data_IF_357418005362
#
_entry.id   IF_357418005362
#
_cell.length_a   1.000
_cell.length_b   1.000
_cell.length_c   1.000
_cell.angle_alpha   90.00
_cell.angle_beta   90.00
_cell.angle_gamma   90.00
#
_symmetry.space_group_name_H-M   'P 1'
#
loop_
_entity.id
_entity.type
_entity.pdbx_description
1 polymer ?
#
# COMPACT_ATOMS: atom_id res chain seq x y z
N UNK A 1 24.24 -29.90 -36.31
CA UNK A 1 25.21 -29.09 -36.20
C UNK A 1 24.31 -28.30 -35.13
N UNK A 2 24.81 -28.70 -33.88
CA UNK A 2 23.84 -27.95 -32.85
C UNK A 2 24.90 -28.06 -31.49
N UNK A 3 26.26 -27.66 -31.31
CA UNK A 3 26.96 -27.99 -30.57
C UNK A 3 27.61 -26.96 -29.71
N UNK A 4 27.61 -25.60 -30.69
CA UNK A 4 27.99 -24.18 -30.07
C UNK A 4 27.14 -23.32 -29.41
N UNK A 5 25.90 -23.71 -28.76
CA UNK A 5 25.16 -23.01 -27.74
C UNK A 5 25.70 -23.06 -26.33
N UNK A 6 26.37 -24.32 -26.18
CA UNK A 6 26.49 -24.49 -24.66
C UNK A 6 27.74 -23.97 -24.00
N UNK A 7 28.51 -23.30 -25.10
CA UNK A 7 29.74 -23.22 -24.14
C UNK A 7 29.93 -21.71 -24.41
N UNK A 8 28.98 -21.23 -24.74
CA UNK A 8 28.52 -19.58 -24.42
C UNK A 8 28.04 -18.91 -23.09
N UNK A 9 26.82 -20.34 -22.69
CA UNK A 9 26.08 -20.17 -21.73
C UNK A 9 26.98 -20.18 -19.93
N UNK A 10 27.92 -20.91 -20.01
CA UNK A 10 28.73 -21.40 -19.30
C UNK A 10 30.13 -20.21 -19.00
N UNK A 11 30.25 -19.85 -19.66
CA UNK A 11 31.40 -18.36 -19.82
C UNK A 11 31.02 -17.66 -19.18
N UNK A 12 29.10 -17.17 -19.20
CA UNK A 12 28.63 -15.97 -18.75
C UNK A 12 28.34 -16.31 -17.65
N UNK A 13 28.41 -17.32 -16.80
CA UNK A 13 28.02 -17.82 -15.46
C UNK A 13 29.12 -17.48 -14.56
N UNK A 14 30.46 -17.78 -14.97
CA UNK A 14 31.55 -17.62 -14.45
C UNK A 14 32.21 -16.47 -13.99
N UNK A 15 32.36 -15.48 -15.17
CA UNK A 15 32.36 -13.87 -14.70
C UNK A 15 31.05 -13.01 -14.16
N UNK A 16 30.20 -13.46 -13.67
CA UNK A 16 28.62 -12.83 -13.11
C UNK A 16 29.40 -13.40 -11.54
N UNK A 17 30.02 -15.23 -11.29
CA UNK A 17 30.56 -15.55 -10.00
C UNK A 17 31.73 -14.18 -9.67
N UNK A 18 32.54 -13.95 -10.29
CA UNK A 18 33.43 -13.35 -10.11
C UNK A 18 33.46 -12.33 -9.50
N UNK A 19 32.66 -11.72 -10.74
CA UNK A 19 32.10 -10.59 -10.28
C UNK A 19 31.12 -10.23 -8.95
N UNK A 20 30.56 -11.08 -8.74
CA UNK A 20 29.43 -11.29 -7.40
C UNK A 20 30.38 -10.85 -5.97
N UNK A 21 31.88 -12.42 -6.54
CA UNK A 21 32.50 -12.72 -5.60
C UNK A 21 33.35 -10.90 -5.03
N UNK A 22 33.65 -10.27 -6.12
CA UNK A 22 34.42 -9.31 -5.94
C UNK A 22 33.78 -7.96 -4.85
N UNK A 23 32.05 -7.94 -5.16
CA UNK A 23 31.64 -7.12 -4.94
C UNK A 23 31.36 -7.56 -3.22
N UNK A 24 31.02 -8.51 -3.43
CA UNK A 24 30.65 -8.95 -1.88
C UNK A 24 32.33 -9.50 -0.73
N UNK A 25 33.05 -9.13 -1.01
CA UNK A 25 35.03 -9.18 -0.96
C UNK A 25 34.67 -7.21 -0.65
N UNK A 26 34.47 -6.32 -1.40
CA UNK A 26 34.38 -4.92 -0.95
C UNK A 26 33.46 -4.65 -0.01
N UNK A 27 32.37 -5.41 -0.03
CA UNK A 27 31.66 -5.26 0.82
C UNK A 27 31.69 -5.42 2.35
N UNK A 28 32.20 -6.15 2.62
CA UNK A 28 33.14 -6.95 3.55
C UNK A 28 34.32 -5.88 3.91
N UNK A 29 34.85 -5.52 3.23
CA UNK A 29 36.35 -4.48 3.78
C UNK A 29 35.97 -3.28 3.89
N UNK A 30 34.82 -2.69 2.90
CA UNK A 30 34.96 -1.31 2.82
C UNK A 30 33.56 -1.10 2.44
N UNK A 31 32.07 -1.41 3.05
CA UNK A 31 31.09 -0.89 2.63
C UNK A 31 30.80 0.33 1.49
N UNK A 32 31.80 1.46 1.63
CA UNK A 32 31.66 3.08 1.41
C UNK A 32 31.78 2.96 0.05
N UNK A 33 32.76 1.85 -0.55
CA UNK A 33 32.79 1.76 -2.37
C UNK A 33 31.87 1.17 -2.68
N UNK A 34 31.26 0.95 -2.26
CA UNK A 34 30.47 0.04 -3.51
C UNK A 34 29.22 1.77 -3.65
N UNK A 35 29.37 1.39 -5.27
CA UNK A 35 28.20 2.24 -6.35
C UNK A 35 27.52 1.98 -6.66
N UNK A 36 26.66 2.98 -7.40
CA UNK A 36 25.09 2.72 -8.01
C UNK A 36 25.43 1.49 -9.09
N UNK A 37 26.68 1.75 -9.97
CA UNK A 37 27.03 1.25 -10.84
C UNK A 37 27.10 -0.35 -10.66
N UNK A 38 28.18 -0.98 -9.57
CA UNK A 38 27.86 -1.65 -8.78
C UNK A 38 26.66 -2.71 -8.79
N UNK A 39 26.05 -2.08 -8.24
CA UNK A 39 24.41 -2.65 -8.44
C UNK A 39 24.00 -2.50 -9.31
N UNK A 40 23.63 -1.83 -10.11
CA UNK A 40 23.58 -1.92 -11.81
C UNK A 40 24.01 -3.40 -12.34
N UNK A 41 25.58 -3.39 -12.26
CA UNK A 41 25.82 -4.23 -12.97
C UNK A 41 25.47 -5.85 -12.55
N UNK A 42 25.25 -5.80 -11.16
CA UNK A 42 24.63 -6.94 -10.81
C UNK A 42 23.47 -7.08 -11.35
N UNK A 43 22.60 -6.10 -11.48
CA UNK A 43 21.03 -6.89 -12.17
C UNK A 43 20.69 -6.64 -13.66
N UNK A 44 21.58 -6.22 -14.20
CA UNK A 44 22.47 -6.58 -15.59
C UNK A 44 22.26 -7.78 -16.24
N UNK A 45 23.08 -8.78 -15.01
CA UNK A 45 23.32 -9.85 -15.63
C UNK A 45 22.75 -11.32 -14.82
N UNK A 46 21.62 -10.90 -14.19
CA UNK A 46 20.76 -11.58 -13.00
C UNK A 46 19.18 -12.31 -14.09
N UNK A 47 19.27 -13.67 -13.75
CA UNK A 47 18.80 -14.18 -14.00
C UNK A 47 17.50 -14.69 -13.05
N UNK A 48 16.38 -13.83 -13.54
CA UNK A 48 14.65 -13.82 -12.18
C UNK A 48 14.95 -15.12 -11.04
N UNK A 49 15.35 -16.35 -11.77
CA UNK A 49 14.83 -17.52 -10.92
C UNK A 49 15.44 -17.78 -9.77
N UNK A 50 16.44 -16.81 -9.30
CA UNK A 50 17.10 -17.35 -7.89
C UNK A 50 16.95 -16.38 -6.81
N UNK A 51 16.23 -16.18 -5.96
CA UNK A 51 15.62 -15.24 -5.08
C UNK A 51 16.36 -15.03 -3.53
N UNK A 52 17.49 -15.86 -3.41
CA UNK A 52 19.14 -15.10 -2.68
C UNK A 52 19.24 -14.28 -3.40
N UNK A 53 19.72 -14.33 -5.02
CA UNK A 53 20.23 -13.31 -5.31
C UNK A 53 19.72 -12.09 -5.58
N UNK A 54 18.47 -12.22 -6.10
CA UNK A 54 17.55 -10.40 -6.17
C UNK A 54 17.45 -10.19 -4.69
N UNK A 55 17.53 -10.87 -3.50
CA UNK A 55 17.36 -10.08 -2.31
C UNK A 55 18.86 -9.41 -2.01
N UNK A 56 19.83 -10.05 -2.67
CA UNK A 56 21.27 -9.82 -2.37
C UNK A 56 21.20 -8.11 -3.77
N UNK A 57 20.79 -8.37 -4.28
CA UNK A 57 20.69 -7.35 -5.51
C UNK A 57 20.15 -6.22 -4.99
N UNK A 58 18.80 -6.44 -4.56
CA UNK A 58 18.10 -4.95 -3.74
C UNK A 58 18.71 -4.77 -2.33
N UNK A 59 19.52 -5.70 -2.06
CA UNK A 59 20.48 -5.27 -0.61
C UNK A 59 21.04 -4.02 -1.30
N UNK A 60 22.15 -4.45 -2.19
CA UNK A 60 23.05 -3.96 -2.84
C UNK A 60 22.63 -2.39 -3.38
N UNK A 61 21.48 -2.36 -3.98
CA UNK A 61 21.11 -1.04 -4.45
C UNK A 61 20.63 -0.15 -3.43
N UNK A 62 19.82 -0.89 -2.17
CA UNK A 62 19.34 0.14 -0.90
C UNK A 62 20.87 0.69 -0.37
N UNK A 63 21.92 0.58 -0.34
CA UNK A 63 23.23 0.51 0.41
C UNK A 63 23.72 1.62 -0.47
N UNK A 64 23.76 0.99 -2.05
CA UNK A 64 24.31 2.17 -2.85
C UNK A 64 23.38 3.88 -2.68
N UNK A 65 22.14 3.68 -2.47
CA UNK A 65 21.25 4.91 -2.70
C UNK A 65 21.84 5.62 -1.30
N UNK A 66 21.58 4.82 -0.01
CA UNK A 66 21.56 5.29 1.04
C UNK A 66 23.26 5.75 1.34
N UNK A 67 24.58 5.46 0.83
CA UNK A 67 25.59 5.63 1.13
C UNK A 67 25.63 6.97 0.23
N UNK A 68 24.74 6.73 -0.86
CA UNK A 68 24.97 8.67 -1.39
C UNK A 68 24.08 9.76 -0.51
N UNK A 69 23.15 9.34 -0.06
CA UNK A 69 22.42 10.35 0.82
C UNK A 69 23.05 10.48 1.89
N UNK A 70 23.76 9.47 2.93
CA UNK A 70 24.90 10.33 3.57
C UNK A 70 25.63 11.09 3.21
N UNK A 71 26.53 10.85 2.37
CA UNK A 71 27.58 11.37 2.14
C UNK A 71 27.36 12.89 1.03
N UNK A 72 25.57 13.09 0.74
CA UNK A 72 25.28 14.35 0.56
C UNK A 72 25.08 15.34 2.02
N UNK A 73 24.46 14.40 2.80
CA UNK A 73 24.19 14.87 3.97
C UNK A 73 25.22 15.64 4.77
N UNK A 74 26.93 14.24 4.64
CA UNK A 74 27.59 14.54 4.89
C UNK A 74 29.12 16.05 4.90
N UNK A 75 28.54 16.28 3.43
CA UNK A 75 29.19 17.22 2.66
C UNK A 75 28.69 18.44 2.88
N UNK A 76 27.16 18.68 3.06
CA UNK A 76 26.65 19.80 3.34
C UNK A 76 27.49 20.69 4.57
N UNK A 77 26.98 19.85 5.70
CA UNK A 77 27.67 20.52 7.34
C UNK A 77 28.28 19.33 7.86
N UNK A 78 29.46 18.72 8.56
CA UNK A 78 29.56 17.30 9.42
C UNK A 78 29.14 17.95 10.76
N UNK A 79 29.07 19.20 10.83
CA UNK A 79 28.23 19.21 12.47
C UNK A 79 26.38 19.25 12.45
N UNK A 80 26.34 19.03 11.46
CA UNK A 80 24.65 18.85 11.11
C UNK A 80 24.41 17.47 11.06
N UNK A 81 25.02 16.15 11.99
CA UNK A 81 24.50 15.17 12.09
C UNK A 81 23.05 15.22 12.90
N UNK A 82 21.91 15.49 12.08
CA UNK A 82 20.62 15.24 13.03
C UNK A 82 20.40 14.27 13.21
N UNK A 83 18.94 14.26 13.88
CA UNK A 83 18.63 12.74 14.37
C UNK A 83 17.95 12.28 12.65
N UNK A 84 17.44 12.94 12.09
CA UNK A 84 16.89 12.79 10.94
C UNK A 84 17.91 11.31 10.57
N UNK A 85 19.21 12.15 9.73
CA UNK A 85 20.66 11.21 9.48
C UNK A 85 20.67 9.86 10.04
N UNK A 86 20.84 9.78 11.25
CA UNK A 86 20.93 9.21 12.37
C UNK A 86 19.54 7.52 12.05
N UNK A 87 18.45 8.09 12.04
CA UNK A 87 17.25 7.80 11.97
C UNK A 87 17.45 6.74 10.50
N UNK A 88 17.45 7.60 9.69
CA UNK A 88 17.65 7.19 8.43
C UNK A 88 18.88 6.26 8.23
N UNK A 89 20.23 6.05 8.48
CA UNK A 89 20.92 5.14 8.52
C UNK A 89 20.46 3.96 9.42
N UNK A 90 20.14 4.13 10.79
CA UNK A 90 19.65 3.03 11.44
C UNK A 90 18.40 2.33 10.43
N UNK A 91 17.45 2.76 9.98
CA UNK A 91 16.71 2.54 8.86
C UNK A 91 17.07 1.54 7.86
N UNK A 92 18.13 2.03 7.38
CA UNK A 92 18.92 1.52 6.07
C UNK A 92 19.66 0.22 6.48
N UNK A 93 20.62 0.05 7.94
CA UNK A 93 21.27 -1.03 8.47
C UNK A 93 19.98 -1.82 8.71
N UNK A 94 18.75 -1.59 9.14
CA UNK A 94 17.80 -2.41 9.37
C UNK A 94 17.32 -3.07 8.70
N UNK A 95 17.35 -2.71 7.46
CA UNK A 95 17.08 -3.19 5.76
C UNK A 95 17.56 -4.15 5.40
N UNK A 96 18.75 -3.61 5.42
CA UNK A 96 20.36 -4.43 5.21
C UNK A 96 20.33 -5.79 5.83
N UNK A 97 20.51 -5.56 6.87
CA UNK A 97 20.14 -6.85 8.08
C UNK A 97 19.37 -7.82 7.63
N UNK A 98 18.11 -7.18 7.04
CA UNK A 98 16.63 -8.34 6.47
C UNK A 98 16.96 -9.00 5.39
N UNK A 99 17.39 -8.10 4.42
CA UNK A 99 17.83 -8.59 3.51
C UNK A 99 18.63 -9.00 2.92
N UNK A 100 20.01 -9.62 4.28
CA UNK A 100 21.12 -10.32 4.57
C UNK A 100 20.47 -11.87 5.25
N UNK A 101 19.14 -11.77 4.96
CA UNK A 101 18.70 -12.33 6.32
C UNK A 101 18.99 -13.08 7.71
N UNK A 102 19.79 -11.66 8.09
CA UNK A 102 20.08 -11.07 9.33
C UNK A 102 18.33 -10.88 9.72
N UNK A 103 17.56 -11.28 9.60
CA UNK A 103 16.30 -10.92 10.07
C UNK A 103 15.87 -11.50 11.69
N UNK A 104 16.50 -11.23 12.04
CA UNK A 104 16.42 -12.16 13.60
C UNK A 104 16.97 -13.23 13.90
N UNK A 105 17.91 -14.04 13.32
CA UNK A 105 17.70 -15.19 13.28
C UNK A 105 17.62 -16.13 14.53
N UNK A 106 16.37 -17.11 14.16
CA UNK A 106 15.74 -17.01 15.58
C UNK A 106 17.13 -17.51 16.62
N UNK A 107 16.88 -16.73 17.69
CA UNK A 107 17.97 -17.04 18.35
C UNK A 107 17.28 -18.39 19.27
N UNK A 108 18.14 -19.31 18.57
CA UNK A 108 17.77 -20.60 19.42
C UNK A 108 17.54 -21.23 21.10
N UNK A 109 18.73 -20.34 21.36
CA UNK A 109 18.77 -19.79 23.24
C UNK A 109 17.23 -19.13 23.41
N UNK A 110 16.70 -18.72 23.03
CA UNK A 110 15.39 -17.54 23.36
C UNK A 110 14.48 -18.50 23.28
N UNK A 111 14.21 -19.33 22.16
CA UNK A 111 13.79 -20.23 22.02
C UNK A 111 12.76 -21.17 22.94
N UNK A 112 13.88 -21.43 23.45
CA UNK A 112 13.82 -22.43 24.77
C UNK A 112 13.09 -21.64 26.07
N UNK A 113 13.28 -20.64 26.40
CA UNK A 113 12.73 -19.36 27.18
C UNK A 113 11.23 -19.61 26.75
N UNK A 114 11.20 -18.78 25.73
CA UNK A 114 9.84 -18.74 25.52
C UNK A 114 8.64 -19.94 25.12
N UNK A 115 9.09 -21.06 25.02
CA UNK A 115 8.13 -22.52 25.11
C UNK A 115 8.20 -22.92 26.47
N UNK A 116 9.23 -22.35 27.58
CA UNK A 116 8.69 -22.54 28.90
C UNK A 116 7.80 -21.56 29.30
N UNK A 117 7.92 -20.72 29.03
CA UNK A 117 6.73 -19.44 29.72
C UNK A 117 5.47 -19.89 28.92
N UNK A 118 5.53 -20.57 27.69
CA UNK A 118 3.90 -20.67 26.53
C UNK A 118 3.37 -21.72 27.43
N UNK A 119 3.63 -22.70 28.39
CA UNK A 119 3.73 -24.26 29.08
C UNK A 119 3.23 -23.44 30.22
N UNK A 120 3.70 -22.52 31.21
CA UNK A 120 3.59 -22.23 32.18
C UNK A 120 2.20 -21.02 31.54
N UNK A 121 2.50 -20.11 30.76
CA UNK A 121 1.20 -19.43 30.82
C UNK A 121 -0.07 -20.03 29.91
N UNK A 122 -0.03 -21.04 29.35
CA UNK A 122 -1.14 -21.72 28.63
C UNK A 122 -2.68 -22.10 29.51
N UNK A 123 -2.28 -22.60 30.70
CA UNK A 123 -3.08 -22.94 31.94
C UNK A 123 -3.35 -21.60 32.49
N UNK A 124 -2.54 -20.87 32.50
CA UNK A 124 -3.42 -19.81 33.40
C UNK A 124 -4.19 -18.81 32.47
N UNK A 125 -4.01 -19.08 31.17
CA UNK A 125 -5.03 -18.60 29.88
C UNK A 125 -6.32 -18.77 30.21
N UNK A 126 -6.12 -20.30 30.40
CA UNK A 126 -7.76 -20.74 30.41
C UNK A 126 -8.40 -20.94 31.86
N UNK A 127 -7.49 -20.68 32.27
CA UNK A 127 -8.22 -20.27 34.04
C UNK A 127 -8.38 -18.30 33.85
N UNK A 128 -8.15 -17.73 33.47
CA UNK A 128 -8.19 -16.04 33.06
C UNK A 128 -7.44 -15.71 34.38
N UNK A 129 -6.70 -16.39 34.83
CA UNK A 129 -5.79 -15.95 36.19
C UNK A 129 -4.34 -14.92 35.39
N UNK A 130 -4.21 -15.11 34.43
CA UNK A 130 -2.45 -14.27 33.76
C UNK A 130 -2.63 -12.67 33.96
N UNK A 131 -1.36 -12.44 34.74
CA UNK A 131 -1.04 -10.89 35.23
C UNK A 131 -0.19 -10.27 33.92
N UNK A 132 -0.40 -9.39 34.36
CA UNK A 132 0.34 -8.09 33.62
C UNK A 132 1.73 -8.45 33.13
N UNK A 133 2.39 -9.00 34.17
CA UNK A 133 3.89 -8.49 34.01
C UNK A 133 4.25 -10.59 32.72
N UNK A 134 3.49 -11.07 33.30
CA UNK A 134 3.24 -12.58 32.74
C UNK A 134 2.99 -12.10 30.94
N UNK A 135 2.26 -11.21 30.61
CA UNK A 135 1.86 -10.98 29.43
C UNK A 135 2.90 -10.62 28.31
N UNK A 136 3.40 -8.93 29.48
CA UNK A 136 4.21 -8.42 29.03
C UNK A 136 6.00 -9.28 28.83
N UNK A 137 6.13 -10.25 29.57
CA UNK A 137 7.03 -11.13 29.58
C UNK A 137 6.81 -12.12 28.88
N UNK A 138 6.00 -12.67 28.05
CA UNK A 138 5.67 -13.52 26.71
C UNK A 138 5.77 -12.90 25.78
N UNK A 139 5.39 -11.25 25.84
CA UNK A 139 5.25 -10.23 24.30
C UNK A 139 6.60 -10.48 23.97
N UNK A 140 7.70 -10.00 25.37
CA UNK A 140 8.85 -9.48 25.21
C UNK A 140 10.06 -10.88 24.63
N UNK A 141 9.81 -12.27 24.95
CA UNK A 141 10.32 -13.17 24.78
C UNK A 141 9.64 -13.23 22.86
N UNK A 142 8.53 -13.80 22.94
CA UNK A 142 8.16 -13.65 21.22
C UNK A 142 8.77 -12.67 20.17
N UNK A 143 8.85 -11.40 20.34
CA UNK A 143 9.23 -9.95 20.22
C UNK A 143 10.69 -10.27 19.38
N UNK A 144 11.55 -11.18 20.43
CA UNK A 144 13.12 -11.33 20.62
C UNK A 144 13.13 -12.69 19.41
N UNK A 145 12.62 -13.55 20.13
CA UNK A 145 12.55 -15.20 19.21
C UNK A 145 12.03 -14.91 17.91
N UNK A 146 11.14 -14.41 17.45
CA UNK A 146 10.45 -14.26 16.28
C UNK A 146 10.62 -12.73 15.55
N UNK A 147 11.06 -11.65 16.22
CA UNK A 147 10.78 -10.32 15.58
C UNK A 147 9.35 -9.81 15.16
N UNK A 148 8.29 -10.42 15.54
CA UNK A 148 6.93 -10.56 15.64
C UNK A 148 5.96 -11.00 16.46
N UNK A 149 5.08 -10.31 16.83
CA UNK A 149 3.72 -11.43 17.62
C UNK A 149 2.92 -11.81 17.00
N UNK A 150 2.37 -13.41 16.62
CA UNK A 150 1.88 -13.70 15.48
C UNK A 150 0.26 -13.08 16.23
N UNK A 151 -0.56 -12.57 15.23
CA UNK A 151 -2.05 -12.00 15.43
C UNK A 151 -2.96 -13.56 15.85
N UNK A 152 -3.56 -13.47 17.42
CA UNK A 152 -4.08 -14.79 18.05
C UNK A 152 -3.55 -15.78 18.72
N UNK A 153 -1.97 -15.61 18.47
CA UNK A 153 -1.00 -16.19 19.18
C UNK A 153 -1.65 -16.41 20.97
N UNK A 154 -0.71 -16.94 21.50
CA UNK A 154 -0.41 -17.20 22.94
C UNK A 154 0.10 -15.93 23.91
N UNK A 155 0.42 -15.62 22.94
CA UNK A 155 0.31 -13.57 23.58
C UNK A 155 -0.55 -13.15 23.36
N UNK A 156 -0.96 -13.00 22.51
CA UNK A 156 -2.05 -12.17 21.92
C UNK A 156 -3.33 -12.63 23.19
N UNK A 157 -3.46 -13.92 23.16
CA UNK A 157 -4.51 -14.41 24.38
C UNK A 157 -4.03 -13.95 25.73
N UNK A 158 -3.16 -14.10 25.70
CA UNK A 158 -2.61 -13.64 27.29
C UNK A 158 -2.32 -12.00 27.53
N UNK A 159 -2.36 -11.28 26.55
CA UNK A 159 -2.79 -9.94 26.46
C UNK A 159 -4.46 -9.60 26.93
N UNK A 160 -5.41 -10.64 25.93
CA UNK A 160 -6.45 -10.13 25.71
C UNK A 160 -7.20 -10.61 27.52
N UNK A 161 -6.81 -11.42 27.93
CA UNK A 161 -7.00 -12.18 29.36
C UNK A 161 -6.80 -11.02 30.39
N UNK A 162 -5.45 -10.27 29.93
CA UNK A 162 -5.11 -9.65 31.35
C UNK A 162 -6.02 -7.99 30.72
N UNK A 163 -6.47 -7.57 29.53
CA UNK A 163 -7.53 -6.72 29.45
C UNK A 163 -8.59 -6.93 29.28
N UNK A 164 -9.20 -8.22 29.69
CA UNK A 164 -10.52 -8.57 30.52
C UNK A 164 -10.86 -8.51 31.80
N UNK A 165 -9.60 -8.46 32.78
CA UNK A 165 -9.68 -8.55 34.23
C UNK A 165 -9.72 -7.15 34.45
N UNK A 166 -8.81 -6.59 34.05
CA UNK A 166 -8.33 -4.66 34.34
C UNK A 166 -9.61 -4.52 34.01
N UNK A 167 -10.52 -5.01 32.70
CA UNK A 167 -11.71 -4.17 32.89
C UNK A 167 -13.06 -4.58 34.03
N UNK A 168 -12.92 -5.99 34.27
CA UNK A 168 -13.77 -6.43 35.29
C UNK A 168 -13.21 -5.59 36.61
N UNK A 169 -12.17 -5.32 37.27
CA UNK A 169 -11.44 -4.47 38.04
C UNK A 169 -12.02 -3.16 38.42
N UNK A 170 -12.20 -2.29 37.24
CA UNK A 170 -12.91 -1.42 37.46
C UNK A 170 -14.42 -1.27 37.01
N UNK A 171 -14.94 -2.71 37.01
CA UNK A 171 -16.49 -2.69 37.13
C UNK A 171 -16.97 -3.23 38.80
N UNK A 172 -16.13 -4.02 39.19
CA UNK A 172 -16.37 -4.43 40.77
C UNK A 172 -15.96 -3.27 41.34
N UNK A 173 -15.43 -2.10 41.27
CA UNK A 173 -15.44 -1.16 42.72
C UNK A 173 -16.74 -0.32 42.54
N UNK A 174 -17.84 -1.13 42.74
CA UNK A 174 -18.76 0.04 42.92
C UNK A 174 -19.13 -0.07 44.27
N UNK A 175 -19.60 0.88 45.19
CA UNK A 175 -19.51 1.32 46.37
C UNK A 175 -20.54 0.33 47.22
N UNK A 176 -19.47 -0.16 47.75
CA UNK A 176 -19.94 -1.08 49.04
C UNK A 176 -20.81 -0.38 50.08
N UNK A 177 -21.97 -0.46 49.68
CA UNK A 177 -23.18 0.61 50.71
C UNK A 177 -22.89 -0.09 51.85
N UNK A 178 -22.15 0.94 52.72
CA UNK A 178 -22.48 1.28 54.19
C UNK A 178 -23.09 2.81 54.34
N UNK A 179 -24.12 2.39 54.95
CA UNK A 179 -24.80 3.51 55.80
C UNK A 179 -24.96 5.08 56.01
N UNK A 180 -25.88 6.18 56.08
CA UNK A 180 -25.93 7.38 55.73
C UNK A 180 -25.40 7.88 57.91
N UNK A 181 -24.76 8.76 57.37
CA UNK A 181 -24.51 9.83 58.88
C UNK A 181 -24.12 11.22 58.00
N UNK A 182 -25.34 11.40 58.33
CA UNK A 182 -24.94 13.09 57.94
C UNK A 182 -23.60 13.51 58.53
N UNK A 183 -22.49 14.03 57.78
CA UNK A 183 -21.30 15.61 57.81
C UNK A 183 -21.25 16.07 56.81
N UNK A 184 -21.66 17.46 56.45
CA UNK A 184 -20.79 17.71 55.09
C UNK A 184 -19.49 18.19 55.25
N UNK A 185 -19.01 17.45 54.63
CA UNK A 185 -17.57 18.01 53.96
C UNK A 185 -17.71 17.50 52.17
N UNK A 186 -17.17 18.77 51.70
CA UNK A 186 -16.89 18.86 51.27
C UNK A 186 -15.12 18.17 50.42
N UNK A 187 -15.39 16.99 49.24
CA UNK A 187 -13.91 17.14 49.12
C UNK A 187 -14.14 16.26 47.80
N UNK A 188 -13.99 16.59 46.60
CA UNK A 188 -13.86 16.54 44.99
C UNK A 188 -13.40 14.78 44.79
N UNK A 189 -15.00 14.35 44.10
CA UNK A 189 -15.07 13.10 43.41
C UNK A 189 -13.84 12.53 42.02
N UNK A 190 -12.91 11.98 42.69
CA UNK A 190 -11.76 12.08 41.64
C UNK A 190 -12.46 10.64 40.56
N UNK A 191 -14.10 10.28 40.18
CA UNK A 191 -14.32 9.30 39.61
C UNK A 191 -13.58 9.69 38.34
N UNK A 192 -12.69 8.86 37.27
CA UNK A 192 -12.80 9.06 36.04
C UNK A 192 -13.76 9.14 35.03
N UNK A 193 -14.35 9.92 35.47
CA UNK A 193 -15.40 10.37 33.71
C UNK A 193 -15.23 9.74 32.80
N UNK A 194 -15.32 8.40 32.47
CA UNK A 194 -15.08 8.10 30.74
C UNK A 194 -15.88 9.25 30.01
N UNK A 195 -15.59 9.86 29.44
CA UNK A 195 -16.22 11.20 28.40
C UNK A 195 -18.11 10.24 27.75
N UNK A 196 -18.74 11.17 27.54
CA UNK A 196 -19.87 10.76 27.41
C UNK A 196 -20.24 9.79 25.95
N UNK A 197 -18.83 10.18 25.09
CA UNK A 197 -18.32 9.69 23.87
C UNK A 197 -17.30 8.19 23.95
N UNK A 198 -17.12 7.92 24.57
CA UNK A 198 -16.45 6.71 25.03
C UNK A 198 -17.46 5.66 25.78
N UNK A 199 -18.03 5.92 26.26
CA UNK A 199 -19.29 5.05 27.09
C UNK A 199 -20.20 4.88 25.17
N UNK A 200 -20.35 6.01 24.75
CA UNK A 200 -21.31 5.62 23.07
C UNK A 200 -20.33 4.61 22.04
N UNK A 201 -19.22 4.88 22.20
CA UNK A 201 -18.21 4.11 21.37
C UNK A 201 -18.31 2.64 21.62
N UNK A 202 -17.37 2.16 23.03
CA UNK A 202 -18.19 0.88 23.39
C UNK A 202 -19.59 0.15 23.33
N UNK A 203 -20.89 1.25 23.75
CA UNK A 203 -22.16 0.40 23.13
C UNK A 203 -22.29 0.13 21.77
N UNK A 204 -21.46 0.97 20.76
CA UNK A 204 -21.44 0.37 19.50
C UNK A 204 -20.98 -0.85 19.24
N UNK A 205 -19.25 -0.78 19.70
CA UNK A 205 -18.81 -2.18 19.73
C UNK A 205 -19.42 -3.04 19.99
N UNK A 206 -20.07 -3.11 21.34
CA UNK A 206 -20.74 -4.69 21.83
C UNK A 206 -22.11 -4.67 21.28
N UNK A 207 -22.19 -3.99 20.64
CA UNK A 207 -23.57 -4.21 19.64
C UNK A 207 -23.14 -4.75 18.21
N UNK A 208 -21.98 -4.21 17.91
CA UNK A 208 -21.55 -5.14 16.41
C UNK A 208 -20.67 -6.31 16.80
N UNK A 209 -20.33 -6.64 18.23
CA UNK A 209 -19.70 -7.99 18.50
C UNK A 209 -20.86 -8.78 18.84
N UNK A 210 -22.05 -8.79 19.31
CA UNK A 210 -23.18 -9.81 19.48
C UNK A 210 -23.75 -9.76 18.19
N UNK A 211 -23.70 -9.10 17.29
CA UNK A 211 -24.51 -9.35 15.41
C UNK A 211 -23.49 -9.84 15.16
N UNK A 212 -22.46 -9.71 15.33
CA UNK A 212 -21.28 -10.85 14.61
C UNK A 212 -21.31 -12.10 15.18
N UNK A 213 -21.47 -12.31 16.57
CA UNK A 213 -21.37 -13.77 16.66
C UNK A 213 -22.75 -14.36 16.53
N UNK A 214 -24.21 -13.40 16.09
CA UNK A 214 -25.09 -14.16 15.50
C UNK A 214 -25.49 -14.63 14.56
N UNK A 215 -24.56 -14.09 13.37
CA UNK A 215 -24.47 -14.55 12.38
C UNK A 215 -23.37 -15.12 12.28
N UNK A 216 -22.24 -15.35 12.97
CA UNK A 216 -21.52 -16.29 12.77
C UNK A 216 -21.45 -17.80 12.16
N UNK A 217 -21.94 -18.60 12.93
CA UNK A 217 -22.42 -19.65 12.41
C UNK A 217 -23.39 -19.78 11.36
N UNK A 218 -24.24 -18.71 10.58
CA UNK A 218 -25.27 -18.65 9.81
C UNK A 218 -23.96 -18.32 8.43
N UNK A 219 -22.52 -17.73 8.95
CA UNK A 219 -22.32 -17.46 7.67
C UNK A 219 -21.33 -18.72 7.19
N UNK A 220 -20.85 -20.19 8.28
CA UNK A 220 -20.42 -20.85 8.08
C UNK A 220 -21.02 -21.63 6.84
N UNK A 221 -22.83 -21.91 7.74
CA UNK A 221 -23.72 -22.35 7.02
C UNK A 221 -23.99 -22.10 5.71
N UNK A 222 -23.66 -21.12 4.88
CA UNK A 222 -23.61 -20.35 4.19
C UNK A 222 -25.36 -19.73 4.05
N UNK A 223 -25.81 -19.42 5.03
CA UNK A 223 -27.58 -18.98 5.52
C UNK A 223 -27.95 -17.88 5.52
N UNK A 224 -26.91 -17.25 5.81
CA UNK A 224 -27.30 -15.79 5.88
C UNK A 224 -27.98 -14.60 4.80
N UNK A 225 -28.72 -13.73 5.03
CA UNK A 225 -29.52 -13.26 4.58
C UNK A 225 -28.76 -11.65 3.98
N UNK A 226 -29.45 -11.02 2.71
CA UNK A 226 -29.11 -9.62 2.61
C UNK A 226 -29.44 -8.88 3.56
N UNK A 227 -30.66 -8.92 4.82
CA UNK A 227 -30.61 -8.12 5.09
C UNK A 227 -29.95 -7.77 6.72
N UNK A 228 -29.17 -9.29 6.76
CA UNK A 228 -28.74 -9.52 8.32
C UNK A 228 -27.31 -8.98 7.66
N UNK A 229 -26.51 -9.13 6.30
CA UNK A 229 -25.32 -9.05 5.73
C UNK A 229 -25.31 -7.23 5.91
N UNK A 230 -26.34 -6.45 5.47
CA UNK A 230 -26.38 -4.65 5.54
C UNK A 230 -26.43 -4.35 7.12
N UNK A 231 -27.24 -5.17 7.99
CA UNK A 231 -27.55 -4.54 9.60
C UNK A 231 -25.76 -4.80 9.96
N UNK A 232 -25.09 -5.93 9.51
CA UNK A 232 -23.59 -6.02 10.08
C UNK A 232 -22.65 -4.91 9.39
N UNK A 233 -22.56 -4.57 8.39
CA UNK A 233 -22.10 -3.99 7.55
C UNK A 233 -22.58 -2.14 8.33
N UNK A 234 -23.47 -1.80 8.15
CA UNK A 234 -24.39 -0.91 9.21
C UNK A 234 -23.91 -0.40 10.69
N UNK A 235 -24.07 -1.36 11.54
CA UNK A 235 -23.09 -1.80 13.02
C UNK A 235 -21.61 -1.06 12.47
N UNK A 236 -20.94 -2.02 11.68
CA UNK A 236 -19.56 -1.78 11.43
C UNK A 236 -19.59 0.06 11.29
N UNK A 237 -19.67 0.08 10.56
CA UNK A 237 -19.94 1.48 9.96
C UNK A 237 -19.96 2.79 10.98
N UNK A 238 -20.84 2.23 11.79
CA UNK A 238 -21.61 3.36 13.15
C UNK A 238 -20.66 3.44 13.99
N UNK A 239 -19.99 1.90 14.44
CA UNK A 239 -18.84 1.42 15.61
C UNK A 239 -17.12 2.51 14.69
N UNK A 240 -16.35 1.62 13.53
CA UNK A 240 -15.42 2.35 13.28
C UNK A 240 -15.37 2.91 12.07
N UNK A 241 -16.55 3.37 11.28
CA UNK A 241 -16.11 3.93 9.96
C UNK A 241 -15.80 3.08 9.26
N UNK A 242 -15.58 3.64 7.46
CA UNK A 242 -15.26 3.19 6.34
C UNK A 242 -14.37 3.12 6.27
N UNK A 243 -13.20 2.83 7.05
CA UNK A 243 -11.87 3.26 6.82
C UNK A 243 -11.30 1.06 7.17
N UNK A 244 -12.31 0.38 7.70
CA UNK A 244 -11.77 -0.96 8.48
C UNK A 244 -12.09 -1.80 7.05
N UNK A 245 -11.57 -2.41 6.16
CA UNK A 245 -11.56 -3.23 5.10
C UNK A 245 -10.96 -5.02 5.77
N UNK A 246 -11.46 -5.96 6.02
CA UNK A 246 -11.43 -7.20 6.25
C UNK A 246 -12.17 -7.75 7.64
N UNK A 247 -13.55 -6.91 7.94
CA UNK A 247 -13.79 -7.83 9.59
C UNK A 247 -15.20 -8.53 8.74
N UNK A 248 -15.94 -9.51 9.46
CA UNK A 248 -16.94 -10.60 9.40
C UNK A 248 -18.46 -9.92 8.62
N UNK A 249 -18.10 -8.99 8.38
CA UNK A 249 -18.87 -8.10 7.47
C UNK A 249 -19.03 -8.59 6.26
N UNK A 250 -17.77 -8.15 5.85
CA UNK A 250 -17.59 -8.30 4.57
C UNK A 250 -17.57 -10.15 4.03
N UNK A 251 -17.74 -10.58 5.07
CA UNK A 251 -17.45 -12.25 4.62
C UNK A 251 -19.49 -12.30 4.31
N UNK A 252 -20.44 -11.90 5.39
CA UNK A 252 -21.00 -11.86 5.64
C UNK A 252 -22.11 -11.41 4.14
N UNK A 253 -21.53 -10.32 3.37
CA UNK A 253 -22.15 -9.34 2.12
C UNK A 253 -21.62 -11.00 0.87
N UNK A 254 -20.54 -11.23 0.96
CA UNK A 254 -19.63 -12.71 0.09
C UNK A 254 -21.00 -13.34 0.00
N UNK A 255 -20.93 -13.83 1.10
CA UNK A 255 -21.77 -15.03 1.69
C UNK A 255 -23.32 -14.96 1.05
N UNK A 256 -23.96 -13.65 1.44
CA UNK A 256 -25.31 -13.10 1.06
C UNK A 256 -25.48 -13.28 -0.05
N UNK A 257 -24.31 -12.70 -1.25
CA UNK A 257 -24.17 -12.83 -2.99
C UNK A 257 -23.94 -13.72 -3.35
N UNK A 258 -23.33 -15.05 -2.81
CA UNK A 258 -23.19 -16.46 -3.27
C UNK A 258 -24.42 -16.75 -3.21
N UNK A 259 -25.49 -16.63 -2.20
CA UNK A 259 -26.57 -17.50 -2.25
C UNK A 259 -27.63 -16.87 -3.38
N UNK A 260 -27.82 -15.60 -3.48
CA UNK A 260 -28.74 -15.14 -4.28
C UNK A 260 -28.53 -15.21 -5.68
N UNK A 261 -26.77 -15.44 -6.09
CA UNK A 261 -26.55 -16.03 -7.23
C UNK A 261 -27.00 -17.23 -7.75
N UNK A 262 -27.03 -18.09 -6.11
CA UNK A 262 -27.27 -19.65 -6.41
C UNK A 262 -28.87 -19.78 -6.79
N UNK A 263 -29.09 -18.87 -6.20
CA UNK A 263 -31.02 -18.89 -6.07
C UNK A 263 -31.55 -19.34 -7.54
N UNK A 264 -30.85 -17.79 -8.16
CA UNK A 264 -31.43 -17.55 -10.01
C UNK A 264 -31.06 -19.31 -10.40
N UNK A 265 -30.77 -20.12 -10.21
CA UNK A 265 -29.88 -21.06 -11.20
C UNK A 265 -30.71 -21.98 -11.44
N UNK A 266 -32.20 -21.48 -12.28
CA UNK A 266 -33.08 -22.95 -13.00
C UNK A 266 -32.80 -22.41 -14.39
N UNK A 267 -31.92 -22.66 -14.84
CA UNK A 267 -31.67 -22.49 -16.18
C UNK A 267 -30.30 -22.35 -16.34
N UNK A 268 -29.34 -23.54 -17.14
CA UNK A 268 -27.91 -23.70 -17.76
C UNK A 268 -27.47 -22.98 -18.65
N UNK A 269 -26.87 -21.84 -18.51
CA UNK A 269 -25.57 -21.18 -19.43
C UNK A 269 -24.32 -21.24 -19.06
N UNK A 270 -23.54 -22.06 -19.40
CA UNK A 270 -22.23 -21.82 -18.97
C UNK A 270 -21.86 -20.13 -18.81
N UNK A 271 -21.12 -19.69 -17.82
CA UNK A 271 -19.48 -19.40 -17.95
C UNK A 271 -19.13 -19.05 -16.26
N UNK A 272 -18.81 -19.85 -15.91
CA UNK A 272 -17.68 -20.01 -14.37
C UNK A 272 -16.57 -18.66 -14.89
N UNK A 273 -16.80 -17.69 -14.04
CA UNK A 273 -15.93 -16.87 -13.53
C UNK A 273 -15.74 -17.12 -12.12
N UNK A 274 -14.43 -17.91 -11.33
CA UNK A 274 -13.53 -16.99 -10.58
C UNK A 274 -13.31 -16.23 -10.11
N UNK A 275 -13.80 -16.37 -8.54
CA UNK A 275 -13.48 -15.68 -7.24
C UNK A 275 -12.09 -15.63 -6.87
N UNK A 276 -11.62 -14.34 -7.36
CA UNK A 276 -9.68 -14.16 -7.35
C UNK A 276 -9.76 -14.04 -5.74
N UNK A 277 -8.30 -14.47 -5.57
CA UNK A 277 -7.89 -14.35 -4.47
C UNK A 277 -7.50 -13.09 -3.86
N UNK A 278 -7.94 -12.73 -2.38
CA UNK A 278 -7.31 -10.90 -2.07
C UNK A 278 -6.06 -10.54 -2.11
N UNK A 279 -5.20 -10.93 -3.11
CA UNK A 279 -3.61 -10.87 -3.58
C UNK A 279 -3.93 -10.12 -4.80
N UNK A 280 -4.79 -11.06 -5.39
CA UNK A 280 -5.15 -10.59 -7.10
C UNK A 280 -6.45 -9.44 -7.37
N UNK A 281 -6.94 -9.06 -6.24
CA UNK A 281 -8.29 -8.52 -6.46
C UNK A 281 -7.34 -6.85 -7.20
N UNK A 282 -6.44 -6.50 -6.56
CA UNK A 282 -5.56 -5.09 -6.71
C UNK A 282 -4.50 -5.15 -8.24
N UNK A 283 -4.81 -6.23 -8.91
CA UNK A 283 -4.12 -6.60 -9.88
C UNK A 283 -5.51 -6.06 -11.21
N UNK A 284 -6.13 -6.78 -10.86
CA UNK A 284 -7.40 -7.03 -11.33
C UNK A 284 -7.69 -5.10 -12.05
N UNK A 285 -7.67 -4.83 -10.52
CA UNK A 285 -8.42 -3.36 -10.51
C UNK A 285 -7.22 -2.02 -11.22
N UNK A 286 -6.12 -3.24 -11.46
CA UNK A 286 -4.78 -1.66 -12.20
C UNK A 286 -5.01 -2.27 -13.43
N UNK A 287 -5.45 -3.67 -14.00
CA UNK A 287 -5.66 -3.94 -15.18
C UNK A 287 -6.66 -3.34 -15.80
N UNK A 288 -7.85 -2.93 -15.36
CA UNK A 288 -9.22 -2.77 -15.57
C UNK A 288 -9.04 -1.24 -15.96
N UNK A 289 -8.06 -0.27 -15.08
CA UNK A 289 -7.99 0.78 -15.71
C UNK A 289 -7.59 1.12 -16.56
N UNK A 290 -6.29 0.56 -16.64
CA UNK A 290 -5.38 0.40 -18.05
C UNK A 290 -6.42 -0.09 -19.23
N UNK A 291 -7.23 -0.82 -19.10
CA UNK A 291 -7.87 -1.22 -20.25
C UNK A 291 -9.00 0.23 -20.30
N UNK A 292 -10.24 0.71 -19.65
CA UNK A 292 -10.41 2.11 -19.77
C UNK A 292 -9.89 3.06 -20.37
N UNK A 293 -8.61 2.94 -20.03
CA UNK A 293 -7.71 4.33 -20.50
C UNK A 293 -7.09 4.30 -22.13
N UNK A 294 -6.80 2.83 -21.91
CA UNK A 294 -6.38 2.54 -23.63
C UNK A 294 -7.78 2.81 -24.44
N UNK A 295 -9.06 1.94 -23.86
CA UNK A 295 -9.82 2.05 -24.84
C UNK A 295 -10.48 3.70 -25.33
N UNK A 296 -10.05 4.92 -24.41
CA UNK A 296 -10.11 6.30 -24.17
C UNK A 296 -9.50 7.08 -25.26
N UNK A 297 -7.97 6.57 -25.55
CA UNK A 297 -7.02 6.82 -25.91
C UNK A 297 -6.68 6.50 -27.80
N UNK A 298 -6.83 4.79 -27.26
CA UNK A 298 -6.76 4.32 -28.87
C UNK A 298 -7.29 5.35 -30.50
N UNK A 299 -8.45 6.04 -30.08
CA UNK A 299 -9.15 6.66 -31.62
C UNK A 299 -8.54 8.16 -31.83
N UNK A 300 -7.93 8.32 -30.68
CA UNK A 300 -6.75 9.47 -30.50
C UNK A 300 -5.53 9.57 -30.88
N UNK A 301 -5.27 8.25 -30.89
CA UNK A 301 -3.91 7.65 -31.56
C UNK A 301 -3.95 7.92 -32.81
N UNK A 302 -4.80 6.75 -33.50
CA UNK A 302 -5.45 6.76 -34.78
C UNK A 302 -5.61 8.33 -35.24
N UNK A 303 -6.45 9.29 -34.97
CA UNK A 303 -6.19 10.36 -35.52
C UNK A 303 -5.41 11.32 -35.30
N UNK A 304 -3.84 11.09 -34.44
CA UNK A 304 -3.17 11.88 -34.24
C UNK A 304 -3.13 12.76 -33.22
N UNK A 305 -4.39 12.91 -31.89
CA UNK A 305 -4.76 14.00 -31.56
C UNK A 305 -4.40 13.88 -30.33
N UNK A 306 -3.77 12.89 -30.03
CA UNK A 306 -2.92 12.63 -28.39
C UNK A 306 -2.34 13.62 -27.68
N UNK A 307 -2.72 13.94 -26.93
CA UNK A 307 -1.92 15.06 -25.75
C UNK A 307 -1.32 14.58 -25.02
N UNK A 308 0.49 15.55 -24.78
CA UNK A 308 1.58 15.05 -23.99
C UNK A 308 1.11 14.67 -22.32
N UNK A 309 -0.20 15.13 -21.93
CA UNK A 309 -0.50 15.01 -20.58
C UNK A 309 -1.47 12.97 -20.73
N UNK A 310 -2.43 12.71 -21.88
CA UNK A 310 -3.00 11.29 -21.93
C UNK A 310 -1.61 10.37 -22.36
N UNK A 311 -1.08 10.23 -22.79
CA UNK A 311 0.24 10.04 -23.51
C UNK A 311 1.21 9.48 -21.79
N UNK A 312 1.41 10.60 -21.19
CA UNK A 312 1.87 10.46 -19.56
C UNK A 312 0.82 9.39 -18.67
N UNK A 313 -0.49 9.88 -18.67
CA UNK A 313 -1.64 8.85 -18.55
C UNK A 313 -1.73 7.46 -18.70
N UNK A 314 -1.28 7.37 -19.68
CA UNK A 314 -1.45 6.12 -20.11
C UNK A 314 -0.24 5.12 -19.57
N UNK A 315 0.64 5.67 -20.31
CA UNK A 315 2.23 4.98 -19.74
C UNK A 315 2.31 4.88 -18.07
N UNK A 316 2.12 5.37 -17.26
CA UNK A 316 1.81 5.76 -15.95
C UNK A 316 0.87 4.79 -15.53
N UNK A 317 -0.20 4.67 -15.83
CA UNK A 317 -1.09 3.14 -16.05
C UNK A 317 -0.19 2.00 -16.48
N UNK A 318 0.23 1.68 -17.31
CA UNK A 318 1.12 0.79 -18.07
C UNK A 318 2.02 0.36 -17.23
N UNK A 319 2.61 1.25 -16.15
CA UNK A 319 3.50 0.69 -15.10
C UNK A 319 3.12 0.40 -14.02
N UNK A 320 2.24 0.66 -14.18
CA UNK A 320 1.42 0.65 -12.27
C UNK A 320 0.33 -1.10 -12.88
N UNK A 321 0.12 -1.28 -13.78
CA UNK A 321 -0.23 -2.44 -14.03
C UNK A 321 0.75 -3.59 -14.27
N UNK A 322 1.84 -3.27 -14.75
CA UNK A 322 2.75 -4.51 -15.61
C UNK A 322 4.52 -4.07 -15.24
N UNK A 323 4.50 -2.82 -14.79
CA UNK A 323 5.97 -2.52 -14.07
C UNK A 323 7.06 -1.86 -15.48
N UNK A 324 6.34 -1.81 -16.26
CA UNK A 324 7.02 -1.81 -17.49
C UNK A 324 6.33 -1.29 -18.46
N UNK A 325 7.01 -0.57 -19.29
CA UNK A 325 6.34 -0.47 -21.01
C UNK A 325 6.79 -1.11 -22.09
N UNK A 326 6.16 -1.94 -22.70
CA UNK A 326 6.32 -2.58 -23.66
C UNK A 326 6.45 -2.04 -24.77
N UNK A 327 7.74 -2.35 -26.02
CA UNK A 327 7.99 -1.57 -27.05
C UNK A 327 7.33 -1.96 -27.86
N UNK A 328 6.45 -0.94 -28.45
CA UNK A 328 5.01 -1.21 -29.81
C UNK A 328 3.68 -1.44 -29.01
N UNK A 329 3.63 -1.13 -27.60
CA UNK A 329 2.60 -0.91 -27.26
C UNK A 329 1.94 0.25 -27.17
N UNK A 330 0.30 0.27 -26.90
CA UNK A 330 -0.26 1.82 -26.85
C UNK A 330 0.49 2.86 -26.13
N UNK A 331 1.25 2.81 -25.30
CA UNK A 331 2.01 4.17 -24.27
C UNK A 331 2.80 4.82 -25.10
N UNK A 332 3.76 3.35 -25.65
CA UNK A 332 4.87 3.61 -26.26
C UNK A 332 4.32 4.69 -27.75
N UNK A 333 3.12 4.17 -28.77
CA UNK A 333 2.61 4.54 -29.71
C UNK A 333 2.10 6.26 -29.52
N UNK A 334 1.80 6.24 -28.39
CA UNK A 334 1.03 7.43 -28.03
C UNK A 334 2.33 8.75 -27.79
N UNK A 335 3.14 8.06 -27.20
CA UNK A 335 4.65 8.83 -26.48
C UNK A 335 5.11 9.09 -28.00
N UNK A 336 5.38 8.20 -29.25
CA UNK A 336 5.56 8.72 -30.28
C UNK A 336 4.90 9.53 -31.15
N UNK A 337 3.89 9.45 -31.17
CA UNK A 337 3.12 10.50 -32.10
C UNK A 337 2.71 11.74 -31.26
N UNK A 338 3.08 12.34 -30.01
CA UNK A 338 3.32 13.16 -29.67
C UNK A 338 4.40 13.65 -29.56
N UNK A 339 5.63 13.13 -29.75
CA UNK A 339 6.74 13.49 -29.81
C UNK A 339 7.00 13.96 -31.26
N UNK A 340 6.13 13.16 -32.28
CA UNK A 340 6.64 13.42 -33.90
C UNK A 340 5.94 14.80 -34.19
N UNK A 341 4.62 14.90 -33.09
CA UNK A 341 3.62 16.59 -32.94
C UNK A 341 4.25 17.64 -32.77
N UNK A 342 5.33 17.33 -31.55
CA UNK A 342 5.93 18.25 -31.28
C UNK A 342 7.29 18.85 -32.40
N UNK A 343 8.06 17.44 -33.17
CA UNK A 343 9.11 18.36 -33.69
C UNK A 343 8.30 18.76 -35.17
N UNK A 344 7.31 18.28 -35.31
CA UNK A 344 6.43 19.03 -36.83
C UNK A 344 6.77 20.43 -36.72
N UNK A 345 5.82 20.64 -35.44
CA UNK A 345 5.42 22.37 -34.96
C UNK A 345 6.66 23.08 -34.64
N UNK A 346 8.18 22.91 -34.28
CA UNK A 346 8.83 23.03 -34.22
C UNK A 346 9.81 23.12 -35.44
N UNK A 347 9.54 22.88 -36.06
CA UNK A 347 10.27 22.39 -37.81
C UNK A 347 9.49 23.70 -38.35
N UNK A 348 8.33 24.08 -37.92
CA UNK A 348 7.52 25.43 -38.63
C UNK A 348 8.12 26.78 -38.12
N UNK A 349 8.42 26.53 -37.26
CA UNK A 349 8.93 27.82 -36.41
C UNK A 349 10.38 27.97 -37.14
N UNK A 350 11.09 27.46 -37.59
CA UNK A 350 12.48 27.68 -37.79
C UNK A 350 12.51 28.05 -39.35
N UNK A 351 11.59 28.07 -40.04
CA UNK A 351 11.67 28.44 -41.82
C UNK A 351 12.39 30.03 -41.33
N UNK A 352 13.98 29.82 -42.07
CA UNK A 352 13.88 31.41 -42.28
C UNK A 352 12.56 32.50 -42.67
N UNK A 353 12.41 33.15 -42.21
CA UNK A 353 11.79 34.43 -42.90
C UNK A 353 12.55 34.51 -44.03
N UNK A 354 12.13 34.56 -45.83
CA UNK A 354 12.56 35.39 -46.57
C UNK A 354 12.58 36.58 -46.54
N UNK A 355 13.89 37.29 -46.53
CA UNK A 355 14.32 38.42 -45.76
C UNK A 355 13.51 39.45 -46.85
N UNK A 356 12.56 40.51 -46.85
CA UNK A 356 11.64 41.17 -47.66
C UNK A 356 12.69 41.63 -48.50
N UNK A 357 13.04 41.67 -49.64
CA UNK A 357 13.34 42.48 -50.30
C UNK A 357 12.88 43.50 -51.37
N UNK A 358 12.08 44.59 -50.55
CA UNK A 358 11.70 45.97 -51.51
C UNK A 358 12.04 45.45 -52.92
N UNK A 359 10.49 45.89 -53.25
CA UNK A 359 10.03 46.70 -54.65
C UNK A 359 8.41 46.80 -54.67
N UNK A 360 7.87 48.09 -54.87
CA UNK A 360 7.10 48.55 -55.52
C UNK A 360 5.68 48.13 -55.08
N UNK A 361 5.01 49.87 -54.85
CA UNK A 361 3.47 50.25 -54.94
C UNK A 361 2.58 49.73 -56.13
N UNK A 362 1.84 48.08 -56.29
CA UNK A 362 0.58 48.38 -56.77
C UNK A 362 -0.30 48.69 -56.64
N UNK A 363 -1.12 49.53 -56.69
CA UNK A 363 -2.85 49.53 -56.25
C UNK A 363 -3.21 48.81 -57.48
N UNK A 364 -4.67 48.09 -57.04
CA UNK A 364 -5.61 47.52 -57.79
C UNK A 364 -6.38 47.53 -56.99
N UNK A 365 -7.64 47.97 -56.46
CA UNK A 365 -9.05 47.98 -56.13
C UNK A 365 -9.89 47.27 -56.77
N UNK A 366 -10.57 45.89 -55.59
CA UNK A 366 -11.49 45.50 -55.82
C UNK A 366 -12.65 45.35 -54.59
N UNK A 367 -13.21 46.26 -53.95
CA UNK A 367 -14.31 46.49 -53.37
C UNK A 367 -15.37 44.92 -53.23
N UNK A 368 -16.34 45.02 -52.27
CA UNK A 368 -17.45 44.05 -51.95
C UNK A 368 -17.02 42.92 -50.97
N UNK A 369 -18.32 43.51 -49.80
CA UNK A 369 -19.06 42.95 -49.14
C UNK A 369 -18.98 41.45 -48.72
N UNK A 370 -18.98 41.22 -47.44
CA UNK A 370 -20.10 40.86 -46.69
C UNK A 370 -19.75 40.65 -44.80
N UNK A 371 -20.64 41.19 -44.32
CA UNK A 371 -21.57 40.89 -43.14
C UNK A 371 -20.60 40.37 -41.73
N UNK A 372 -20.58 40.96 -40.80
CA UNK A 372 -20.30 40.49 -39.35
C UNK A 372 -21.85 39.55 -38.95
N UNK A 373 -21.18 38.21 -38.72
CA UNK A 373 -22.38 37.96 -37.58
C UNK A 373 -21.80 37.71 -36.26
N UNK A 374 -22.53 38.22 -35.35
CA UNK A 374 -22.29 38.12 -34.39
C UNK A 374 -22.60 36.70 -33.51
N UNK A 375 -22.30 36.77 -32.63
CA UNK A 375 -22.57 35.19 -31.72
C UNK A 375 -22.52 35.02 -30.32
N UNK A 376 -23.52 36.13 -30.01
CA UNK A 376 -23.79 36.14 -28.40
C UNK A 376 -23.59 34.68 -27.92
N UNK A 377 -22.48 34.81 -26.72
CA UNK A 377 -21.91 33.72 -26.08
C UNK A 377 -22.04 33.74 -24.30
N UNK A 378 -23.27 34.08 -24.49
CA UNK A 378 -24.16 33.83 -22.88
C UNK A 378 -23.27 33.46 -21.92
N UNK A 379 -22.66 34.31 -20.67
CA UNK A 379 -21.92 34.01 -19.99
C UNK A 379 -22.62 33.75 -18.74
N UNK A 380 -23.30 31.94 -18.74
CA UNK A 380 -23.78 31.97 -16.95
C UNK A 380 -23.80 31.98 -15.95
N UNK A 381 -23.96 32.70 -15.49
CA UNK A 381 -24.03 33.15 -13.66
C UNK A 381 -23.67 32.05 -13.03
N UNK A 382 -22.40 31.81 -12.27
CA UNK A 382 -22.12 30.82 -11.13
C UNK A 382 -22.48 31.61 -9.94
N UNK A 383 -23.82 30.89 -9.56
CA UNK A 383 -23.84 31.04 -8.48
C UNK A 383 -22.83 30.95 -7.11
N UNK A 384 -22.46 31.44 -6.34
CA UNK A 384 -22.38 31.42 -4.73
C UNK A 384 -22.80 30.68 -3.87
N UNK A 385 -22.27 29.53 -3.78
CA UNK A 385 -23.05 29.44 -2.37
C UNK A 385 -22.17 29.25 -1.49
N UNK A 386 -22.09 30.37 -0.45
CA UNK A 386 -21.97 30.48 0.64
C UNK A 386 -22.70 29.42 1.76
N UNK A 387 -21.78 28.35 2.19
CA UNK A 387 -22.07 27.58 3.51
C UNK A 387 -21.54 27.66 4.65
N UNK A 388 -21.82 28.76 5.15
CA UNK A 388 -21.79 29.20 7.07
C UNK A 388 -22.79 27.79 7.39
N UNK A 389 -21.97 26.92 8.64
CA UNK A 389 -22.76 26.28 9.42
C UNK A 389 -21.71 25.96 10.47
N UNK A 390 -21.63 26.51 11.58
CA UNK A 390 -21.71 26.46 12.76
C UNK A 390 -20.94 25.15 14.01
#
# INVERSE_FOLDING_TARGET
MSSDTSSLATSHSSQFQDQLEVILDRLKTDPSSITADDARLLSENFNTHNERAVRIISAVEYLAIANKDLHVALGGSPEEVTTEVLRTTQSIVSKMQRALGHTNVPHPEVEGELQEEIVKIEPKIAQGTVTKAEADRLHSLEARAHGHTEKGGITAAAQSVVARRERQLSLSGGPEALQPSGSEQLQANKEGFKSPEQQSQYDKEGNLLQAADAVKDKIEEGTVTKAEASHLQSLKSRAHGDTFKGFIAATAQSTAARRESNASDARPCADSKNTLSPQEQPHHDKEENLRQVELAIRPKIQDGTVTAAEAKKLHSCEMRAHGHTEKGRLAATAQSVVAHRQRTLSDISNSPHPSETDAGPHKEDIDVDKEPKEVEGDLGDIAKTENEAQ
#
